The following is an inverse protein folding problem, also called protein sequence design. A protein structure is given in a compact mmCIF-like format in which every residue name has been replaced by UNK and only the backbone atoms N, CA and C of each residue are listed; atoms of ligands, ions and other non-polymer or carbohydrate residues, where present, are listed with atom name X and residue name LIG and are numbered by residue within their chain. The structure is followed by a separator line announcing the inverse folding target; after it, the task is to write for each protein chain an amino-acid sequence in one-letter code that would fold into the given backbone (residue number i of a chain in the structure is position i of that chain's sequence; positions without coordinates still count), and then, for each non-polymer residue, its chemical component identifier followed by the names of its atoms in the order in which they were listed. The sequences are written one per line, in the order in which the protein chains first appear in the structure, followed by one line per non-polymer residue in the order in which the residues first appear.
data_IF_374152709722
#
_entry.id   IF_374152709722
#
_cell.length_a   1.000
_cell.length_b   1.000
_cell.length_c   1.000
_cell.angle_alpha   90.00
_cell.angle_beta   90.00
_cell.angle_gamma   90.00
#
_symmetry.space_group_name_H-M   'P 1'
#
loop_
_entity.id
_entity.type
_entity.pdbx_description
1 polymer ?
#
# COMPACT_ATOMS: atom_id res chain seq x y z
N UNK A 1 8.15 -23.95 -0.51
CA UNK A 1 7.95 -23.42 -2.09
C UNK A 1 7.67 -24.86 -2.82
N UNK A 2 6.32 -24.30 -3.69
CA UNK A 2 5.75 -25.52 -4.53
C UNK A 2 6.71 -25.99 -5.98
N UNK A 3 7.34 -24.97 -6.42
CA UNK A 3 8.45 -24.50 -7.78
C UNK A 3 9.85 -24.15 -7.14
N UNK A 4 10.38 -24.88 -6.53
CA UNK A 4 11.75 -24.04 -6.34
C UNK A 4 12.53 -23.31 -7.30
N UNK A 5 12.70 -24.07 -8.41
CA UNK A 5 13.43 -24.02 -9.68
C UNK A 5 12.98 -22.57 -10.38
N UNK A 6 11.56 -22.12 -9.85
CA UNK A 6 11.63 -20.76 -10.53
C UNK A 6 11.03 -19.79 -9.70
N UNK A 7 11.37 -18.52 -9.78
CA UNK A 7 11.15 -17.31 -9.14
C UNK A 7 9.50 -17.15 -9.61
N UNK A 8 8.68 -16.70 -8.36
CA UNK A 8 7.46 -16.13 -8.71
C UNK A 8 6.92 -14.86 -7.97
N UNK A 9 5.99 -14.28 -8.98
CA UNK A 9 5.66 -12.76 -8.70
C UNK A 9 4.59 -13.54 -7.23
N UNK A 10 4.22 -12.01 -5.97
CA UNK A 10 3.72 -12.16 -5.02
C UNK A 10 3.02 -10.74 -5.92
N UNK A 11 1.22 -10.65 -5.47
CA UNK A 11 0.86 -9.64 -4.67
C UNK A 11 0.20 -9.57 -3.21
N UNK A 12 0.28 -8.92 -2.77
CA UNK A 12 -0.09 -9.07 -1.20
C UNK A 12 -0.73 -7.39 -0.60
N UNK A 13 -0.58 -7.36 0.40
CA UNK A 13 -1.19 -6.01 1.22
C UNK A 13 0.28 -5.54 1.59
N UNK A 14 0.28 -4.22 1.19
CA UNK A 14 1.02 -2.89 1.84
C UNK A 14 0.57 -1.79 1.54
N UNK A 15 1.67 -0.78 1.49
CA UNK A 15 1.44 0.69 1.43
C UNK A 15 0.75 1.51 2.27
N UNK A 16 0.93 1.09 3.73
CA UNK A 16 1.06 1.66 5.19
C UNK A 16 2.73 2.72 5.54
N UNK A 17 2.33 3.99 5.64
CA UNK A 17 3.39 4.29 6.23
C UNK A 17 4.08 3.91 7.74
N UNK A 18 2.72 3.61 8.67
CA UNK A 18 3.53 3.18 9.88
C UNK A 18 3.36 1.51 9.83
N UNK A 19 4.27 0.92 10.90
CA UNK A 19 4.06 -0.16 10.45
C UNK A 19 3.63 -1.80 10.40
N UNK A 20 2.63 -1.75 10.62
CA UNK A 20 1.16 -2.32 10.29
C UNK A 20 0.20 -1.89 11.16
N UNK A 21 -1.13 -2.75 10.36
CA UNK A 21 -2.31 -1.78 11.12
C UNK A 21 -2.81 -1.55 12.24
N UNK A 22 -2.22 -2.58 13.30
CA UNK A 22 -2.15 -1.68 14.37
C UNK A 22 -2.14 -0.68 15.10
N UNK A 23 -1.10 -0.18 14.64
CA UNK A 23 -0.70 1.29 14.53
C UNK A 23 -1.57 2.35 14.20
N UNK A 24 -2.77 2.16 13.32
CA UNK A 24 -3.72 2.82 12.71
C UNK A 24 -4.87 2.45 14.11
N UNK A 25 -5.61 1.16 14.53
CA UNK A 25 -6.64 1.03 14.87
C UNK A 25 -6.50 0.66 16.40
N UNK A 26 -5.03 0.73 17.28
CA UNK A 26 -5.33 0.29 18.44
C UNK A 26 -4.96 1.60 19.22
N UNK A 27 -6.06 2.13 20.23
CA UNK A 27 -5.77 3.21 21.13
C UNK A 27 -4.66 3.37 21.64
N UNK A 28 -3.75 2.94 22.27
CA UNK A 28 -2.33 2.78 22.33
C UNK A 28 -1.18 3.45 21.79
N UNK A 29 -1.66 3.68 20.37
CA UNK A 29 -0.70 4.10 19.80
C UNK A 29 -1.58 5.68 18.98
N UNK A 30 -2.28 6.33 20.04
CA UNK A 30 -2.97 7.71 19.48
C UNK A 30 -1.85 8.38 19.50
N UNK A 31 -1.00 8.45 20.16
CA UNK A 31 0.44 9.74 20.04
C UNK A 31 0.88 9.50 19.04
N UNK A 32 1.61 8.19 18.17
CA UNK A 32 1.98 7.88 17.31
C UNK A 32 1.14 8.00 16.08
N UNK A 33 -0.27 8.44 16.07
CA UNK A 33 -1.04 8.47 14.97
C UNK A 33 -0.81 10.19 14.56
N UNK A 34 -0.97 10.67 16.03
CA UNK A 34 -0.84 12.12 15.90
C UNK A 34 0.82 12.75 15.20
N UNK A 35 1.62 12.20 15.54
CA UNK A 35 3.43 12.23 15.34
C UNK A 35 3.52 11.96 13.59
N UNK A 36 2.63 10.78 13.37
CA UNK A 36 2.72 10.50 12.03
C UNK A 36 2.35 11.38 10.77
N UNK A 37 0.79 12.08 11.27
CA UNK A 37 0.38 13.40 10.39
C UNK A 37 0.92 14.30 10.01
N UNK A 38 1.43 14.54 11.80
CA UNK A 38 2.43 16.03 11.52
C UNK A 38 3.81 15.64 10.61
N UNK A 39 4.33 14.16 10.81
CA UNK A 39 5.22 14.06 9.86
C UNK A 39 5.52 13.81 8.69
N UNK A 40 4.12 13.57 8.01
CA UNK A 40 3.67 13.67 6.53
C UNK A 40 3.14 15.24 6.65
N UNK A 41 2.49 15.83 7.39
CA UNK A 41 2.37 17.19 6.61
C UNK A 41 3.75 18.04 6.63
N UNK A 42 4.59 18.09 7.34
CA UNK A 42 5.97 18.20 7.06
C UNK A 42 6.48 18.20 5.99
N UNK A 43 6.86 16.65 5.44
CA UNK A 43 7.09 16.09 4.44
C UNK A 43 6.49 17.24 3.34
N UNK A 44 5.37 17.14 3.24
CA UNK A 44 4.26 17.48 1.91
C UNK A 44 4.54 19.09 2.06
N UNK A 45 5.04 19.78 2.78
CA UNK A 45 5.05 21.11 2.75
C UNK A 45 6.46 21.37 2.86
N UNK A 46 7.22 20.88 3.18
CA UNK A 46 9.38 20.50 2.83
C UNK A 46 9.02 20.71 0.85
N UNK A 47 8.04 19.51 0.46
CA UNK A 47 7.78 19.28 -0.87
C UNK A 47 7.30 20.34 -1.79
N UNK A 48 6.75 21.64 -1.18
CA UNK A 48 5.86 22.63 -1.46
C UNK A 48 4.74 22.02 -1.73
N UNK A 49 3.97 21.56 -1.19
CA UNK A 49 2.20 21.13 -1.75
C UNK A 49 1.88 22.43 -0.85
N UNK A 50 0.84 22.92 -1.85
CA UNK A 50 0.25 23.61 -1.58
C UNK A 50 -0.77 24.15 0.12
N UNK A 51 -1.62 22.29 0.05
CA UNK A 51 -2.60 22.36 1.54
C UNK A 51 -1.67 21.10 1.89
N UNK A 52 -0.64 21.34 2.87
CA UNK A 52 0.35 20.17 3.31
C UNK A 52 -0.50 20.13 3.99
N UNK A 53 -1.28 19.77 4.79
CA UNK A 53 -1.90 19.62 6.54
C UNK A 53 -3.67 19.08 5.69
N UNK A 54 -4.13 19.54 4.62
CA UNK A 54 -5.54 18.81 4.02
C UNK A 54 -5.15 17.80 3.28
N UNK A 55 -3.97 17.81 2.41
CA UNK A 55 -3.43 16.69 1.95
C UNK A 55 -2.85 15.35 2.98
N UNK A 56 -1.99 15.53 4.05
CA UNK A 56 -1.59 14.41 5.45
C UNK A 56 -3.02 14.22 5.88
N UNK A 57 -4.50 14.77 6.46
CA UNK A 57 -5.19 14.32 6.51
C UNK A 57 -5.98 13.08 5.55
N UNK A 58 -5.98 13.66 4.33
CA UNK A 58 -6.70 13.06 3.46
C UNK A 58 -5.86 11.32 3.12
N UNK A 59 -4.45 11.73 3.32
CA UNK A 59 -4.07 10.55 3.05
C UNK A 59 -3.66 9.31 3.96
N UNK A 60 -3.36 10.03 5.58
CA UNK A 60 -3.72 9.05 6.48
C UNK A 60 -5.31 8.76 6.99
N UNK A 61 -6.37 8.95 6.04
CA UNK A 61 -7.91 8.63 5.76
C UNK A 61 -7.55 7.13 5.21
N UNK A 62 -7.02 7.69 3.86
CA UNK A 62 -6.54 6.62 3.24
C UNK A 62 -5.82 5.62 3.66
N UNK A 63 -5.03 5.47 4.24
CA UNK A 63 -4.03 4.56 5.32
C UNK A 63 -5.15 4.00 6.31
N UNK A 64 -5.65 4.48 6.34
CA UNK A 64 -7.00 4.31 7.72
C UNK A 64 -7.94 2.97 7.11
N UNK A 65 -8.61 3.48 6.22
CA UNK A 65 -9.48 2.65 5.77
C UNK A 65 -7.96 1.49 5.16
N UNK A 66 -7.18 1.62 4.49
CA UNK A 66 -6.22 0.31 4.01
C UNK A 66 -6.04 -0.69 5.35
N UNK A 67 -5.73 0.15 6.61
CA UNK A 67 -5.31 -0.88 7.92
C UNK A 67 -6.77 -1.66 8.21
N UNK A 68 -8.19 -0.92 8.20
CA UNK A 68 -9.28 -1.70 8.48
C UNK A 68 -9.25 -3.14 7.22
N UNK A 69 -8.77 -3.16 6.35
CA UNK A 69 -8.96 -4.33 5.46
C UNK A 69 -7.46 -5.49 5.31
N UNK A 70 -6.64 -4.84 5.95
CA UNK A 70 -5.10 -5.19 6.41
C UNK A 70 -5.52 -6.78 7.27
N UNK A 71 -4.44 -8.21 7.35
CA UNK A 71 -4.77 -9.49 7.94
C UNK A 71 -4.19 -8.53 9.29
N UNK A 72 -4.92 -9.10 10.24
CA UNK A 72 -3.33 -9.04 11.87
C UNK A 72 -2.19 -9.87 11.04
N UNK A 73 -1.12 -9.72 11.90
CA UNK A 73 0.19 -10.57 11.65
C UNK A 73 -0.08 -12.27 12.29
N UNK A 74 -1.08 -12.28 13.09
CA UNK A 74 -1.39 -13.44 13.30
C UNK A 74 -1.83 -14.60 12.31
N UNK A 75 -2.91 -13.82 11.63
CA UNK A 75 -3.54 -14.74 10.34
C UNK A 75 -2.04 -14.96 9.32
N UNK A 76 -1.70 -13.62 8.66
CA UNK A 76 -0.49 -13.67 7.81
C UNK A 76 0.45 -15.62 8.32
N UNK A 77 0.49 -16.09 9.23
CA UNK A 77 1.45 -16.83 9.62
C UNK A 77 1.02 -18.19 9.11
N UNK A 78 -0.03 -18.37 8.43
CA UNK A 78 -0.90 -19.69 8.33
C UNK A 78 -0.28 -19.48 6.58
N UNK A 79 0.66 -20.17 6.09
CA UNK A 79 0.92 -20.34 5.03
C UNK A 79 0.22 -20.95 4.12
N UNK A 80 -0.80 -21.59 4.52
CA UNK A 80 -1.81 -22.26 3.30
C UNK A 80 -2.78 -21.11 2.90
N UNK A 81 -2.97 -20.11 3.61
CA UNK A 81 -3.89 -19.20 3.23
C UNK A 81 -3.36 -18.17 2.84
N UNK A 82 -1.77 -18.15 2.57
CA UNK A 82 -0.91 -16.93 1.66
C UNK A 82 -0.41 -17.37 0.30
N UNK A 83 -0.90 -18.55 -0.20
CA UNK A 83 -0.60 -19.64 -1.31
C UNK A 83 -1.87 -19.17 -2.48
N UNK A 84 -2.81 -18.54 -2.86
CA UNK A 84 -3.52 -18.21 -4.19
C UNK A 84 -2.91 -17.96 -5.24
N UNK A 85 -2.70 -18.85 -6.04
CA UNK A 85 -2.30 -18.77 -7.40
C UNK A 85 -3.11 -18.18 -8.44
N UNK A 86 -3.53 -17.24 -9.17
CA UNK A 86 -4.10 -17.17 -10.38
C UNK A 86 -3.43 -16.36 -11.13
N UNK A 87 -3.70 -16.87 -12.53
CA UNK A 87 -3.36 -16.27 -13.78
C UNK A 87 -4.02 -14.67 -13.93
N UNK A 88 -3.80 -14.28 -14.67
CA UNK A 88 -3.65 -11.92 -14.75
C UNK A 88 -5.13 -12.55 -15.00
N UNK A 89 -5.73 -12.98 -16.16
CA UNK A 89 -7.16 -13.24 -16.10
C UNK A 89 -8.32 -12.98 -14.80
N UNK A 90 -7.85 -14.37 -14.49
CA UNK A 90 -8.29 -14.13 -12.65
C UNK A 90 -8.12 -13.07 -11.60
N UNK A 91 -7.12 -12.69 -11.77
CA UNK A 91 -6.55 -11.71 -10.61
C UNK A 91 -7.84 -10.56 -11.27
N UNK A 92 -7.92 -9.83 -12.70
CA UNK A 92 -8.51 -8.83 -13.00
C UNK A 92 -10.21 -9.18 -13.00
N UNK A 93 -10.30 -10.61 -12.97
CA UNK A 93 -11.78 -11.20 -12.19
C UNK A 93 -12.10 -10.63 -10.52
N UNK A 94 -11.13 -11.52 -9.73
CA UNK A 94 -11.36 -11.25 -8.78
C UNK A 94 -10.99 -9.87 -8.01
N UNK A 95 -10.33 -9.15 -8.50
CA UNK A 95 -9.72 -7.50 -8.23
C UNK A 95 -9.92 -6.61 -8.73
N UNK A 96 -11.33 -6.23 -9.78
CA UNK A 96 -11.15 -5.39 -11.29
C UNK A 96 -11.13 -4.25 -10.34
N UNK A 97 -10.89 -3.64 -9.56
CA UNK A 97 -10.76 -2.22 -9.26
C UNK A 97 -9.09 -1.51 -8.93
N UNK A 98 -8.01 -3.07 -9.47
CA UNK A 98 -6.81 -1.85 -10.08
C UNK A 98 -6.53 -2.62 -11.31
N UNK A 99 -5.47 -1.71 -11.94
CA UNK A 99 -5.17 -1.81 -13.26
C UNK A 99 -3.82 -2.73 -13.60
N UNK A 100 -4.16 -4.35 -13.59
CA UNK A 100 -3.20 -4.70 -13.05
C UNK A 100 -2.45 -4.98 -14.09
N UNK A 101 -2.81 -5.46 -15.52
CA UNK A 101 -1.84 -5.50 -16.58
C UNK A 101 -0.97 -4.19 -16.65
N UNK A 102 -1.53 -2.52 -16.35
CA UNK A 102 -0.82 -1.74 -16.81
C UNK A 102 0.88 -1.60 -15.71
N UNK A 103 -0.23 -2.14 -14.57
CA UNK A 103 1.17 -2.23 -13.12
C UNK A 103 2.28 -3.14 -13.67
N UNK A 104 1.92 -4.56 -13.77
CA UNK A 104 2.82 -5.34 -14.06
C UNK A 104 3.32 -4.73 -15.66
N UNK A 105 3.10 -4.69 -16.47
CA UNK A 105 4.11 -3.73 -17.68
C UNK A 105 4.53 -2.64 -17.33
N UNK A 106 4.68 -1.73 -16.51
CA UNK A 106 5.48 -0.70 -15.89
C UNK A 106 6.66 -1.43 -15.01
N UNK A 107 6.16 -2.18 -14.37
CA UNK A 107 7.51 -3.53 -14.02
C UNK A 107 8.50 -4.20 -14.42
N UNK A 108 7.57 -3.96 -15.87
CA UNK A 108 8.28 -5.27 -16.63
C UNK A 108 7.95 -6.50 -16.19
N UNK A 109 6.84 -6.91 -16.04
CA UNK A 109 6.65 -7.99 -15.36
C UNK A 109 5.44 -8.37 -16.11
N UNK A 110 4.86 -7.15 -17.30
CA UNK A 110 3.88 -8.20 -18.12
C UNK A 110 3.62 -9.43 -19.24
N UNK A 111 5.22 -10.05 -19.27
CA UNK A 111 4.99 -11.38 -19.75
C UNK A 111 4.32 -12.63 -19.22
N UNK A 112 4.29 -12.21 -17.61
CA UNK A 112 4.16 -13.09 -16.47
C UNK A 112 2.62 -13.24 -16.87
N UNK A 113 2.73 -14.09 -16.69
CA UNK A 113 1.30 -15.32 -16.52
C UNK A 113 0.27 -15.87 -15.37
N UNK A 114 1.14 -15.83 -14.16
CA UNK A 114 0.83 -16.06 -13.08
C UNK A 114 1.38 -15.03 -11.60
N UNK A 115 0.67 -15.19 -10.94
CA UNK A 115 0.85 -14.14 -10.11
C UNK A 115 -0.02 -15.24 -8.34
N UNK A 116 1.04 -15.31 -7.88
CA UNK A 116 0.68 -16.14 -6.23
C UNK A 116 0.12 -14.38 -5.07
N UNK A 117 -1.48 -14.65 -5.15
CA UNK A 117 -2.08 -13.48 -4.18
C UNK A 117 -1.52 -13.77 -2.30
N UNK A 118 -1.17 -13.69 -1.51
CA UNK A 118 -0.89 -13.79 -0.34
C UNK A 118 -2.40 -13.55 0.34
N UNK A 119 -2.51 -12.15 0.92
CA UNK A 119 -4.00 -12.06 1.45
C UNK A 119 -5.14 -11.77 0.86
N UNK A 120 -5.62 -12.75 0.23
CA UNK A 120 -6.59 -12.78 -0.85
C UNK A 120 -7.49 -11.37 -0.83
N UNK A 121 -8.55 -11.57 -0.30
CA UNK A 121 -9.47 -10.52 0.69
C UNK A 121 -8.73 -9.04 0.93
N UNK A 122 -8.13 -9.32 1.57
CA UNK A 122 -7.37 -7.58 1.19
C UNK A 122 -6.90 -7.11 0.32
N UNK A 123 -6.53 -7.88 -0.79
CA UNK A 123 -5.81 -7.59 -1.80
C UNK A 123 -7.05 -6.96 -2.95
N UNK A 124 -7.74 -7.94 -2.76
CA UNK A 124 -9.48 -8.04 -3.38
C UNK A 124 -10.11 -6.09 -3.12
N UNK A 125 -10.32 -5.67 -1.95
CA UNK A 125 -10.33 -4.93 -0.98
C UNK A 125 -9.34 -3.34 -1.22
N UNK A 126 -8.15 -4.07 -1.57
CA UNK A 126 -7.50 -3.29 -1.58
C UNK A 126 -7.55 -1.86 -2.96
N UNK A 127 -7.75 -3.68 -4.04
CA UNK A 127 -7.95 -3.10 -5.36
C UNK A 127 -9.13 -2.55 -5.67
N UNK A 128 -10.09 -2.08 -4.61
CA UNK A 128 -11.39 -1.54 -4.82
C UNK A 128 -11.01 -0.75 -4.76
N UNK A 129 -10.62 0.00 -3.38
CA UNK A 129 -9.72 1.37 -2.89
C UNK A 129 -9.61 1.89 -4.02
N UNK A 130 -8.53 1.16 -4.95
CA UNK A 130 -7.84 2.39 -5.84
C UNK A 130 -8.84 2.94 -7.26
N UNK A 131 -9.98 1.96 -7.35
CA UNK A 131 -11.17 2.84 -8.00
C UNK A 131 -11.67 3.82 -7.35
N UNK A 132 -12.07 3.48 -6.14
CA UNK A 132 -13.44 4.61 -5.29
C UNK A 132 -12.43 5.78 -4.93
N UNK A 133 -11.37 5.89 -4.51
CA UNK A 133 -10.29 6.84 -4.31
C UNK A 133 -10.05 7.81 -5.25
N UNK A 134 -10.33 9.04 -4.46
CA UNK A 134 -10.13 10.39 -5.64
C UNK A 134 -8.22 10.44 -6.60
N UNK A 135 -8.26 10.81 -7.41
CA UNK A 135 -7.07 10.60 -7.95
C UNK A 135 -6.02 11.59 -7.15
N UNK A 136 -6.52 12.46 -6.69
CA UNK A 136 -5.43 13.88 -6.49
C UNK A 136 -4.75 13.70 -4.94
N UNK A 137 -5.94 12.09 -4.26
CA UNK A 137 -5.30 11.65 -2.82
C UNK A 137 -4.06 10.68 -3.28
N UNK A 138 -4.05 9.91 -4.27
CA UNK A 138 -3.51 8.82 -4.63
C UNK A 138 -1.98 9.99 -5.07
N UNK A 139 -2.00 11.03 -5.81
CA UNK A 139 -0.82 11.93 -5.97
C UNK A 139 -0.54 12.18 -4.68
N UNK A 140 -1.11 12.64 -3.58
CA UNK A 140 -0.70 13.22 -2.64
C UNK A 140 -0.26 11.88 -1.60
N UNK A 141 -0.74 10.70 -1.75
CA UNK A 141 -0.05 9.48 -1.47
C UNK A 141 1.28 8.94 -1.85
N UNK A 142 1.48 8.80 -3.08
CA UNK A 142 2.51 8.58 -4.12
C UNK A 142 3.20 9.37 -3.83
N UNK A 143 3.55 11.15 -3.48
CA UNK A 143 4.39 11.86 -3.36
C UNK A 143 4.96 11.76 -2.01
N UNK A 144 4.30 11.58 -0.54
CA UNK A 144 4.55 11.46 0.41
C UNK A 144 5.46 9.94 0.42
N UNK A 145 5.08 8.86 0.11
CA UNK A 145 5.76 7.47 0.03
C UNK A 145 7.28 7.70 -1.00
N UNK A 146 7.15 8.60 -1.70
CA UNK A 146 8.34 8.82 -2.53
C UNK A 146 9.19 9.79 -2.10
N UNK A 147 9.01 10.75 -1.03
CA UNK A 147 9.93 11.25 -0.54
C UNK A 147 10.20 10.34 1.00
N UNK A 148 9.58 10.36 1.59
CA UNK A 148 9.64 9.27 2.91
C UNK A 148 10.99 8.46 1.96
N UNK A 149 10.46 7.44 1.37
CA UNK A 149 11.21 6.37 0.86
C UNK A 149 12.97 7.05 0.51
N UNK A 150 13.26 8.03 0.04
CA UNK A 150 14.24 8.94 -0.48
C UNK A 150 14.73 9.79 0.40
N UNK A 151 14.04 9.66 1.81
CA UNK A 151 14.57 10.72 2.46
C UNK A 151 15.97 11.19 3.00
N UNK A 152 16.40 10.41 3.24
CA UNK A 152 18.27 9.84 3.55
C UNK A 152 19.04 10.42 2.21
N UNK A 153 18.57 10.64 1.04
CA UNK A 153 18.90 10.75 -0.06
C UNK A 153 18.51 13.02 -0.54
N UNK A 154 17.87 13.07 0.04
CA UNK A 154 17.15 14.60 0.30
C UNK A 154 17.69 15.77 0.95
N UNK A 155 17.99 16.66 0.95
CA UNK A 155 18.74 18.00 1.80
C UNK A 155 18.11 17.52 2.76
N UNK A 156 18.98 18.05 4.03
CA UNK A 156 18.96 17.21 5.74
C UNK A 156 17.52 18.25 6.18
N UNK A 157 17.10 18.78 5.57
CA UNK A 157 15.37 19.26 5.99
C UNK A 157 13.89 18.30 6.01
N UNK A 158 14.79 17.32 5.26
CA UNK A 158 13.84 16.05 5.11
C UNK A 158 13.98 14.86 5.78
N UNK A 159 15.68 14.63 6.75
CA UNK A 159 15.94 13.52 7.40
C UNK A 159 15.50 13.83 9.18
#
# INVERSE_FOLDING_TARGET
LKRPDHYALYAGQSGLGMPNRDYYLEQKFADKQVKYQAYVETMLRLAGHQDPAGAAARLYALELEMAKVHWEPAKRRNRDLMYNLKTIDELETFAPGAPWRTMLSAANLGERAEVIVREDDAVAKLAAMIAATPIETWRDYLKFHVLNANADVLPAAFD
#
